data_IF_708522472330
#
_entry.id   IF_708522472330
#
_cell.length_a   1.000
_cell.length_b   1.000
_cell.length_c   1.000
_cell.angle_alpha   90.00
_cell.angle_beta   90.00
_cell.angle_gamma   90.00
#
_symmetry.space_group_name_H-M   'P 1'
#
loop_
_entity.id
_entity.type
_entity.pdbx_description
1 polymer ?
#
# COMPACT_ATOMS: atom_id res chain seq x y z
N UNK A 1 11.69 9.95 12.57
CA UNK A 1 10.94 11.07 12.90
C UNK A 1 11.32 12.79 12.77
N UNK A 2 11.42 13.19 11.85
CA UNK A 2 11.52 14.45 11.91
C UNK A 2 11.31 15.84 12.98
N UNK A 3 11.20 15.55 13.92
CA UNK A 3 10.59 16.58 15.09
C UNK A 3 8.86 16.77 15.16
N UNK A 4 8.13 16.31 14.33
CA UNK A 4 7.10 16.86 14.59
C UNK A 4 6.31 15.44 15.38
N UNK A 5 5.70 16.06 16.00
CA UNK A 5 4.95 15.77 17.52
C UNK A 5 3.62 14.85 16.91
N UNK A 6 3.70 13.88 16.88
CA UNK A 6 2.76 12.76 16.24
C UNK A 6 1.34 12.86 17.12
N UNK A 7 1.40 13.12 18.81
CA UNK A 7 0.17 13.41 19.33
C UNK A 7 -0.40 14.88 18.87
N UNK A 8 0.04 15.99 18.25
CA UNK A 8 -0.55 17.11 17.81
C UNK A 8 -1.15 17.08 16.60
N UNK A 9 -1.20 15.61 15.36
CA UNK A 9 -1.40 15.47 14.13
C UNK A 9 -3.24 14.91 14.34
N UNK A 10 -3.82 16.09 13.52
CA UNK A 10 -5.23 15.23 12.94
C UNK A 10 -5.35 14.11 12.46
N UNK A 11 -4.38 13.60 11.41
CA UNK A 11 -4.28 12.49 10.36
C UNK A 11 -2.78 12.29 10.74
N UNK A 12 -2.14 10.98 10.55
CA UNK A 12 -0.38 11.14 9.26
C UNK A 12 -0.84 9.87 8.53
N UNK A 13 -0.18 10.15 7.54
CA UNK A 13 -0.44 9.48 6.44
C UNK A 13 1.18 8.83 6.40
N UNK A 14 0.84 7.45 6.22
CA UNK A 14 2.46 6.46 5.82
C UNK A 14 2.23 5.74 4.72
N UNK A 15 3.05 5.64 4.26
CA UNK A 15 3.65 4.67 3.24
C UNK A 15 4.22 3.39 3.29
N UNK A 16 3.13 2.56 4.23
CA UNK A 16 3.11 1.35 4.55
C UNK A 16 1.91 0.31 5.04
N UNK A 17 1.91 -1.16 4.99
CA UNK A 17 0.68 -1.64 5.37
C UNK A 17 0.62 -2.61 6.55
N UNK A 18 1.49 -3.41 6.52
CA UNK A 18 1.76 -4.82 6.71
C UNK A 18 3.02 -4.00 8.33
N UNK A 19 3.85 -4.07 8.46
CA UNK A 19 4.65 -3.75 9.31
C UNK A 19 4.74 -2.33 10.23
N UNK A 20 3.67 -1.28 9.77
CA UNK A 20 3.37 -0.35 10.41
C UNK A 20 2.09 -0.52 11.43
N UNK A 21 1.44 -1.32 11.22
CA UNK A 21 0.16 -1.71 11.94
C UNK A 21 1.16 -2.22 13.65
N UNK A 22 1.98 -3.30 13.56
CA UNK A 22 2.13 -4.05 14.45
C UNK A 22 3.23 -3.07 15.39
N UNK A 23 3.80 -2.13 15.01
CA UNK A 23 5.10 -1.46 15.32
C UNK A 23 4.41 0.26 16.49
N UNK A 24 2.94 0.31 15.34
CA UNK A 24 2.23 1.42 15.72
C UNK A 24 1.03 1.12 16.66
N UNK A 25 0.26 0.55 16.73
CA UNK A 25 -1.29 0.14 17.37
C UNK A 25 -1.14 1.07 18.25
N UNK A 26 -0.13 0.64 19.31
CA UNK A 26 -0.77 1.32 20.51
C UNK A 26 -0.62 2.97 20.56
N UNK A 27 0.13 3.57 19.44
CA UNK A 27 0.48 5.23 19.02
C UNK A 27 -1.16 5.61 18.67
N UNK A 28 -1.63 5.03 17.32
CA UNK A 28 -2.25 4.77 16.37
C UNK A 28 -3.41 4.01 16.28
N UNK A 29 -4.32 4.12 17.12
CA UNK A 29 -5.06 3.10 17.32
C UNK A 29 -6.26 2.13 16.19
N UNK A 30 -6.43 3.88 15.39
CA UNK A 30 -7.30 3.86 13.92
C UNK A 30 -6.48 4.17 12.78
N UNK A 31 -6.56 3.18 11.83
CA UNK A 31 -5.76 3.05 10.97
C UNK A 31 -6.47 2.28 9.38
N UNK A 32 -6.64 3.47 8.64
CA UNK A 32 -7.78 3.24 7.10
C UNK A 32 -6.56 3.10 6.28
N UNK A 33 -6.74 2.01 5.88
CA UNK A 33 -6.25 1.63 4.62
C UNK A 33 -6.99 2.58 3.61
N UNK A 34 -5.82 3.38 2.39
CA UNK A 34 -6.14 4.16 1.47
C UNK A 34 -6.09 3.60 0.30
N UNK A 35 -6.67 3.19 -0.71
CA UNK A 35 -6.54 2.85 -2.23
C UNK A 35 -6.26 4.06 -3.14
N UNK A 36 -5.02 4.03 -2.73
CA UNK A 36 -3.89 5.48 -3.25
C UNK A 36 -3.22 4.89 -4.48
N UNK A 37 -2.90 5.71 -5.91
CA UNK A 37 -2.44 5.54 -7.05
C UNK A 37 -1.00 5.48 -6.28
N UNK A 38 -0.30 4.55 -6.87
CA UNK A 38 1.02 4.33 -7.12
C UNK A 38 1.95 3.57 -7.79
N UNK A 39 3.11 2.96 -7.54
CA UNK A 39 3.88 1.71 -7.83
C UNK A 39 3.59 0.76 -7.07
N UNK A 40 2.89 0.53 -5.68
CA UNK A 40 2.61 -0.14 -4.80
C UNK A 40 1.09 -0.66 -5.37
N UNK A 41 0.35 -0.07 -6.14
CA UNK A 41 -1.01 -0.27 -6.00
C UNK A 41 -1.23 -1.66 -6.13
N UNK A 42 -2.61 -2.29 -5.56
CA UNK A 42 -2.74 -3.42 -5.82
C UNK A 42 -3.44 -4.08 -7.10
N UNK A 43 -3.91 -3.12 -7.82
CA UNK A 43 -4.08 -3.13 -9.75
C UNK A 43 -3.15 -3.35 -10.27
N UNK A 44 -2.44 -4.47 -10.36
CA UNK A 44 -1.41 -4.42 -11.44
C UNK A 44 -1.32 -4.58 -12.86
N UNK A 45 -2.65 -4.89 -13.18
CA UNK A 45 -3.20 -4.87 -14.69
C UNK A 45 -2.77 -3.76 -15.65
N UNK A 46 -2.69 -2.32 -14.82
CA UNK A 46 -2.44 -1.24 -15.04
C UNK A 46 -0.87 -0.86 -15.35
N UNK A 47 -0.09 -1.52 -14.54
CA UNK A 47 1.40 -1.60 -15.18
C UNK A 47 1.91 -1.63 -16.46
N UNK A 48 3.02 -0.97 -17.21
CA UNK A 48 3.46 -1.88 -18.69
C UNK A 48 4.68 -2.99 -18.32
N UNK A 49 4.14 -4.07 -18.03
CA UNK A 49 4.96 -5.36 -17.35
C UNK A 49 5.27 -5.33 -18.93
N UNK A 50 6.72 -5.70 -19.03
CA UNK A 50 7.41 -6.10 -19.98
C UNK A 50 7.97 -7.52 -19.94
N UNK A 51 8.31 -8.03 -18.89
CA UNK A 51 9.07 -9.54 -18.58
C UNK A 51 7.97 -10.18 -17.46
N UNK A 52 6.95 -9.93 -17.55
CA UNK A 52 5.91 -10.85 -16.20
C UNK A 52 5.74 -11.84 -16.85
N UNK A 53 5.88 -13.16 -16.09
CA UNK A 53 5.83 -14.23 -16.48
C UNK A 53 4.26 -14.92 -17.30
N UNK A 54 4.04 -15.57 -18.25
CA UNK A 54 2.85 -15.43 -19.25
C UNK A 54 1.91 -16.05 -18.48
N UNK A 55 2.16 -16.83 -17.49
CA UNK A 55 0.68 -17.68 -16.42
C UNK A 55 0.57 -16.54 -15.08
N UNK A 56 1.22 -15.42 -15.18
CA UNK A 56 1.01 -14.56 -13.72
C UNK A 56 -0.15 -14.03 -13.83
N UNK A 57 -1.38 -14.17 -13.13
CA UNK A 57 -2.72 -13.68 -12.69
C UNK A 57 -2.26 -12.58 -11.92
N UNK A 58 -3.40 -11.78 -11.95
CA UNK A 58 -4.04 -11.05 -12.94
C UNK A 58 -3.99 -10.38 -14.41
N UNK A 59 -2.66 -10.50 -14.62
CA UNK A 59 -1.91 -10.11 -16.00
C UNK A 59 -2.52 -10.29 -17.32
N UNK A 60 -2.61 -12.07 -17.32
CA UNK A 60 -2.76 -12.74 -18.48
C UNK A 60 -4.11 -14.05 -17.92
N UNK A 61 -5.36 -13.42 -18.03
CA UNK A 61 -6.37 -14.79 -17.91
C UNK A 61 -6.15 -15.13 -19.51
N UNK A 62 -6.48 -16.44 -19.58
CA UNK A 62 -6.47 -17.41 -20.76
C UNK A 62 -8.38 -17.52 -20.59
N UNK A 63 -9.18 -16.93 -21.01
CA UNK A 63 -10.01 -16.70 -21.37
C UNK A 63 -10.58 -16.41 -23.03
N UNK A 64 -11.03 -17.36 -23.70
CA UNK A 64 -10.26 -16.89 -25.34
C UNK A 64 -9.88 -18.61 -25.97
#
# INVERSE_FOLDING_TARGET
MHGIEIAELAVLCVKAKNHFRAAFTALCPVMIDVDAPGPAALEITRFPFRLAPPTLYPLRNKMG
#
